data_IF_192027730861
#
_entry.id   IF_192027730861
#
_cell.length_a   1.000
_cell.length_b   1.000
_cell.length_c   1.000
_cell.angle_alpha   90.00
_cell.angle_beta   90.00
_cell.angle_gamma   90.00
#
_symmetry.space_group_name_H-M   'P 1'
#
loop_
_entity.id
_entity.type
_entity.pdbx_description
1 polymer ?
#
# COMPACT_ATOMS: atom_id res chain seq x y z
N UNK A 1 -12.65 -20.27 39.17
CA UNK A 1 -11.61 -21.11 37.62
C UNK A 1 -10.27 -20.30 38.73
N UNK A 2 -9.62 -21.23 39.63
CA UNK A 2 -8.09 -20.53 39.87
C UNK A 2 -7.25 -21.09 38.64
N UNK A 3 -6.94 -20.02 37.82
CA UNK A 3 -5.90 -19.34 36.83
C UNK A 3 -4.22 -20.14 37.21
N UNK A 4 -3.99 -21.20 36.76
CA UNK A 4 -2.62 -22.13 37.31
C UNK A 4 -1.39 -21.18 36.79
N UNK A 5 -0.45 -20.22 37.17
CA UNK A 5 0.33 -19.63 37.02
C UNK A 5 1.72 -20.24 37.19
N UNK A 6 2.70 -20.80 36.51
CA UNK A 6 3.83 -20.84 37.07
C UNK A 6 4.51 -19.91 36.83
N UNK A 7 5.27 -19.69 38.06
CA UNK A 7 6.41 -18.31 38.43
C UNK A 7 7.96 -18.91 37.49
N UNK A 8 8.13 -20.23 37.73
CA UNK A 8 9.80 -20.22 36.76
C UNK A 8 9.01 -21.88 35.76
N UNK A 9 9.93 -22.10 35.12
CA UNK A 9 10.00 -23.51 33.96
C UNK A 9 10.43 -24.68 34.97
N UNK A 10 10.84 -24.39 36.31
CA UNK A 10 11.10 -25.46 36.78
C UNK A 10 10.33 -25.85 37.98
N UNK A 11 9.21 -25.11 37.83
CA UNK A 11 7.52 -25.60 38.46
C UNK A 11 6.82 -26.31 37.87
N UNK A 12 7.21 -26.60 36.63
CA UNK A 12 6.11 -26.92 35.15
C UNK A 12 5.95 -28.67 35.65
N UNK A 13 4.93 -29.32 35.41
CA UNK A 13 5.00 -30.75 35.20
C UNK A 13 5.49 -30.91 34.10
N UNK A 14 6.09 -32.13 33.79
CA UNK A 14 7.53 -32.68 33.18
C UNK A 14 6.93 -32.39 31.56
N UNK A 15 5.49 -33.04 31.45
CA UNK A 15 4.74 -33.21 29.92
C UNK A 15 4.74 -31.45 29.59
N UNK A 16 4.14 -30.51 30.09
CA UNK A 16 4.43 -29.24 30.02
C UNK A 16 5.71 -28.17 30.21
N UNK A 17 6.61 -28.68 30.75
CA UNK A 17 8.08 -27.93 30.18
C UNK A 17 8.53 -28.29 29.30
N UNK A 18 8.44 -29.67 28.78
CA UNK A 18 9.00 -30.11 27.04
C UNK A 18 8.22 -29.26 26.49
N UNK A 19 7.12 -29.07 26.22
CA UNK A 19 6.34 -28.38 25.41
C UNK A 19 6.75 -26.42 25.11
N UNK A 20 7.08 -26.17 26.69
CA UNK A 20 7.76 -24.82 26.79
C UNK A 20 8.75 -24.61 26.15
N UNK A 21 9.73 -25.92 26.11
CA UNK A 21 11.17 -25.29 25.66
C UNK A 21 11.32 -25.64 24.87
N UNK A 22 10.20 -26.44 23.93
CA UNK A 22 9.96 -26.60 22.29
C UNK A 22 9.25 -25.26 21.61
N UNK A 23 8.68 -24.56 22.48
CA UNK A 23 7.87 -23.07 22.14
C UNK A 23 8.97 -21.90 22.40
N UNK A 24 9.71 -22.30 23.48
CA UNK A 24 10.89 -20.89 23.26
C UNK A 24 11.79 -21.36 22.53
N UNK A 25 12.56 -22.43 21.90
CA UNK A 25 12.67 -22.80 21.01
C UNK A 25 12.89 -22.33 19.75
N UNK A 26 10.89 -22.35 19.33
CA UNK A 26 10.70 -22.26 17.91
C UNK A 26 10.39 -20.40 17.93
N UNK A 27 10.24 -20.05 19.39
CA UNK A 27 10.44 -18.12 19.40
C UNK A 27 11.94 -17.91 19.02
N UNK A 28 12.85 -18.60 19.46
CA UNK A 28 14.29 -18.03 18.97
C UNK A 28 14.47 -18.54 17.65
N UNK A 29 14.33 -19.45 17.28
CA UNK A 29 14.61 -19.66 15.52
C UNK A 29 13.99 -18.44 15.40
N UNK A 30 12.51 -18.40 15.01
CA UNK A 30 11.86 -17.63 14.94
C UNK A 30 12.44 -15.33 14.84
N UNK A 31 13.41 -15.45 15.96
CA UNK A 31 13.94 -13.91 16.36
C UNK A 31 14.94 -14.21 15.41
N UNK A 32 15.82 -15.26 15.58
CA UNK A 32 16.76 -15.15 14.73
C UNK A 32 16.90 -15.01 13.69
N UNK A 33 15.83 -15.62 12.89
CA UNK A 33 15.77 -15.68 11.51
C UNK A 33 14.80 -14.28 11.23
N UNK A 34 14.34 -13.39 12.08
CA UNK A 34 13.81 -12.10 11.57
C UNK A 34 15.08 -10.91 12.46
N UNK A 35 16.45 -11.56 12.44
CA UNK A 35 17.69 -10.78 12.37
C UNK A 35 17.61 -9.44 11.08
N UNK A 36 17.66 -8.23 11.25
CA UNK A 36 17.64 -7.29 9.88
C UNK A 36 18.31 -8.28 8.95
N UNK A 37 18.36 -8.91 7.85
CA UNK A 37 19.17 -8.81 7.14
C UNK A 37 19.29 -7.63 6.34
N UNK A 38 20.85 -7.36 5.60
CA UNK A 38 20.98 -5.34 5.21
C UNK A 38 19.97 -5.47 3.96
N UNK A 39 19.24 -4.80 4.19
CA UNK A 39 18.07 -4.62 3.30
C UNK A 39 18.70 -4.08 1.61
N UNK A 40 19.16 -5.44 0.69
CA UNK A 40 20.01 -4.62 -0.44
C UNK A 40 18.43 -3.79 -1.16
N UNK A 41 18.36 -2.89 -1.05
CA UNK A 41 17.67 -1.64 -2.11
C UNK A 41 17.59 -1.91 -3.01
N UNK A 42 17.84 -3.03 -4.02
CA UNK A 42 17.46 -3.65 -4.83
C UNK A 42 15.48 -3.70 -5.30
N UNK A 43 15.30 -2.95 -5.87
CA UNK A 43 13.72 -3.01 -6.71
C UNK A 43 14.01 -4.20 -7.16
N UNK A 44 12.85 -5.03 -6.69
CA UNK A 44 12.71 -6.67 -6.96
C UNK A 44 12.45 -6.27 -9.04
N UNK A 45 12.12 -5.21 -9.18
CA UNK A 45 11.76 -5.09 -10.59
C UNK A 45 12.56 -4.48 -11.15
N UNK A 46 13.92 -3.88 -11.02
CA UNK A 46 15.06 -2.87 -11.50
C UNK A 46 14.86 -1.62 -12.28
N UNK A 47 13.49 -0.87 -11.45
CA UNK A 47 12.95 0.27 -11.48
C UNK A 47 14.38 0.89 -10.76
N UNK A 48 14.27 1.96 -11.10
CA UNK A 48 15.97 2.98 -10.82
C UNK A 48 14.76 4.11 -10.73
N UNK A 49 14.56 4.59 -9.26
CA UNK A 49 14.23 6.33 -8.88
C UNK A 49 14.72 7.52 -10.10
N UNK A 50 14.46 8.10 -10.12
CA UNK A 50 14.86 9.21 -11.05
C UNK A 50 14.47 10.57 -10.39
N UNK A 51 14.97 11.65 -10.23
CA UNK A 51 14.48 13.02 -10.19
C UNK A 51 14.83 13.71 -11.40
N UNK A 52 13.44 14.49 -11.58
CA UNK A 52 13.54 15.92 -12.82
C UNK A 52 12.89 17.04 -11.92
N UNK A 53 14.52 18.14 -12.17
CA UNK A 53 13.65 19.51 -11.15
C UNK A 53 13.27 19.24 -9.49
N UNK A 54 12.00 19.29 -9.62
CA UNK A 54 11.68 19.00 -8.18
C UNK A 54 10.75 17.59 -7.81
N UNK A 55 10.69 17.25 -9.20
CA UNK A 55 9.84 15.88 -8.97
C UNK A 55 10.41 14.69 -8.77
N UNK A 56 9.79 13.59 -8.01
CA UNK A 56 10.48 11.90 -7.63
C UNK A 56 9.60 11.11 -8.67
N UNK A 57 9.97 10.49 -9.57
CA UNK A 57 9.83 9.43 -10.41
C UNK A 57 9.81 8.13 -9.78
N UNK A 58 9.20 6.94 -9.30
CA UNK A 58 9.93 6.10 -8.60
C UNK A 58 10.52 4.71 -10.28
N UNK A 59 10.21 5.42 -11.63
CA UNK A 59 11.25 4.53 -12.74
C UNK A 59 11.75 5.62 -14.03
N UNK A 60 12.72 5.61 -14.07
CA UNK A 60 13.03 6.19 -15.85
C UNK A 60 12.10 6.57 -16.47
N UNK A 61 11.00 5.24 -16.60
CA UNK A 61 9.71 5.06 -17.97
C UNK A 61 8.84 6.23 -17.64
N UNK A 62 8.39 6.55 -16.13
CA UNK A 62 7.42 7.44 -15.60
C UNK A 62 8.58 9.06 -15.62
N UNK A 63 9.78 8.98 -15.73
CA UNK A 63 9.91 10.53 -15.71
C UNK A 63 10.13 10.90 -17.31
N UNK A 64 10.65 9.83 -18.13
CA UNK A 64 10.36 9.74 -19.67
C UNK A 64 9.19 10.35 -20.11
N UNK A 65 7.71 9.68 -19.31
CA UNK A 65 5.97 9.94 -19.79
C UNK A 65 5.87 11.41 -19.75
N UNK A 66 6.47 11.55 -18.19
CA UNK A 66 5.68 12.92 -17.59
C UNK A 66 6.75 14.26 -18.51
N UNK A 67 8.05 13.83 -19.11
CA UNK A 67 8.88 14.90 -19.88
C UNK A 67 7.58 14.89 -21.22
N UNK A 68 7.60 13.84 -21.98
CA UNK A 68 6.47 13.73 -22.89
C UNK A 68 5.24 14.50 -23.28
N UNK A 69 4.55 14.25 -21.70
CA UNK A 69 3.14 14.54 -21.50
C UNK A 69 3.17 16.00 -21.19
N UNK A 70 4.41 16.92 -20.27
CA UNK A 70 4.17 18.39 -19.98
C UNK A 70 4.35 18.77 -21.41
N UNK A 71 5.27 18.04 -22.05
CA UNK A 71 5.58 19.29 -23.94
C UNK A 71 4.05 18.99 -24.48
N UNK A 72 3.43 18.12 -24.40
CA UNK A 72 2.31 17.96 -25.04
C UNK A 72 1.29 19.20 -24.36
N UNK A 73 1.17 19.28 -23.05
CA UNK A 73 0.73 19.98 -22.02
C UNK A 73 0.79 21.97 -22.56
N UNK A 74 2.18 21.94 -22.72
CA UNK A 74 2.42 22.81 -23.34
C UNK A 74 2.24 23.23 -24.73
N UNK A 75 2.00 22.03 -25.34
CA UNK A 75 1.63 22.46 -26.55
C UNK A 75 -0.07 23.02 -26.65
N UNK A 76 -0.37 22.48 -25.90
CA UNK A 76 -2.46 22.67 -25.81
C UNK A 76 -2.74 21.21 -26.48
N UNK A 77 -2.29 20.38 -26.44
CA UNK A 77 -2.63 19.03 -26.82
C UNK A 77 -3.34 18.40 -25.51
N UNK A 78 -2.91 18.86 -24.70
CA UNK A 78 -3.61 17.84 -23.28
C UNK A 78 -3.83 19.15 -22.04
N UNK A 79 -4.33 19.13 -21.49
CA UNK A 79 -4.69 19.98 -20.40
C UNK A 79 -4.22 19.24 -18.92
N UNK A 80 -4.54 20.20 -17.97
CA UNK A 80 -4.54 19.53 -16.45
C UNK A 80 -3.97 18.18 -16.41
N UNK A 81 -2.79 18.18 -16.24
CA UNK A 81 -2.26 17.15 -16.05
C UNK A 81 -1.39 17.18 -14.71
N UNK A 82 -1.40 16.24 -13.80
CA UNK A 82 -1.68 15.55 -12.11
C UNK A 82 -0.86 14.39 -12.33
N UNK A 83 0.26 13.79 -11.64
CA UNK A 83 0.66 13.03 -10.95
C UNK A 83 0.49 12.45 -10.09
N UNK A 84 0.49 11.18 -9.76
CA UNK A 84 0.16 10.20 -8.41
C UNK A 84 -1.23 10.48 -7.97
N UNK A 85 -2.37 10.71 -8.51
CA UNK A 85 -3.61 10.58 -8.37
C UNK A 85 -4.40 9.33 -7.52
N UNK A 86 -4.45 9.45 -6.45
CA UNK A 86 -5.21 8.95 -5.73
C UNK A 86 -6.30 8.90 -5.73
N UNK A 87 -7.36 7.59 -6.02
CA UNK A 87 -8.70 6.94 -6.54
C UNK A 87 -8.74 6.00 -4.96
N UNK A 88 -10.00 6.57 -4.06
CA UNK A 88 -10.25 5.75 -2.83
C UNK A 88 -10.94 4.37 -3.67
N UNK A 89 -10.68 3.01 -3.24
CA UNK A 89 -11.82 1.98 -3.96
C UNK A 89 -12.55 1.61 -2.97
N UNK A 90 -12.04 1.49 -1.47
CA UNK A 90 -12.53 0.97 -0.56
C UNK A 90 -12.03 2.20 0.43
N UNK A 91 -12.89 2.79 1.13
CA UNK A 91 -12.84 3.60 1.90
C UNK A 91 -12.79 2.96 3.45
N UNK A 92 -12.04 3.54 4.23
CA UNK A 92 -11.61 2.76 5.88
C UNK A 92 -12.64 2.79 6.52
N UNK A 93 -12.77 1.40 6.72
CA UNK A 93 -14.05 0.94 7.44
C UNK A 93 -13.64 1.36 9.27
N UNK A 94 -14.54 1.34 9.55
CA UNK A 94 -14.03 2.07 11.17
C UNK A 94 -15.38 0.73 12.47
N UNK A 95 -15.24 0.88 13.02
CA UNK A 95 -16.67 0.48 14.14
C UNK A 95 -17.44 1.88 14.42
N UNK A 96 -18.62 1.92 14.81
CA UNK A 96 -19.48 2.96 15.13
C UNK A 96 -18.73 3.97 15.97
N UNK A 97 -18.74 5.33 16.17
CA UNK A 97 -18.52 6.61 16.81
C UNK A 97 -18.88 5.86 17.95
N UNK A 98 -18.14 6.44 19.06
CA UNK A 98 -18.40 6.32 20.49
C UNK A 98 -19.15 7.71 20.95
N UNK A 99 -20.29 7.80 21.70
CA UNK A 99 -20.71 9.00 22.45
C UNK A 99 -20.05 9.23 23.91
N UNK A 100 -18.82 10.35 24.31
CA UNK A 100 -18.89 10.33 25.56
C UNK A 100 -19.86 10.64 26.35
N UNK A 101 -19.75 10.59 27.39
CA UNK A 101 -20.71 10.98 28.58
C UNK A 101 -20.88 12.81 28.40
N UNK A 102 -19.84 13.72 27.34
CA UNK A 102 -20.30 14.92 27.50
C UNK A 102 -20.50 15.22 26.23
N UNK A 103 -21.30 14.43 25.63
CA UNK A 103 -21.79 14.48 24.06
C UNK A 103 -20.51 14.49 23.10
N UNK A 104 -19.47 14.16 23.58
CA UNK A 104 -18.00 14.44 22.44
C UNK A 104 -18.18 13.35 21.71
N UNK A 105 -18.31 13.09 20.21
CA UNK A 105 -17.87 11.60 18.98
C UNK A 105 -16.60 11.72 19.14
N UNK A 106 -16.08 10.39 19.52
CA UNK A 106 -15.05 9.88 18.73
C UNK A 106 -15.23 8.66 18.22
N UNK A 107 -14.70 9.05 16.62
CA UNK A 107 -14.35 8.12 15.73
C UNK A 107 -14.34 6.97 16.73
N UNK A 108 -14.72 5.60 16.00
CA UNK A 108 -14.58 4.16 16.03
C UNK A 108 -12.98 3.97 15.51
N UNK A 109 -12.74 2.64 16.54
CA UNK A 109 -11.58 2.18 15.84
C UNK A 109 -11.44 1.53 14.11
N UNK A 110 -10.24 1.53 14.05
CA UNK A 110 -10.07 1.42 12.19
C UNK A 110 -9.98 -0.02 12.33
N UNK A 111 -11.36 -0.97 11.53
CA UNK A 111 -10.90 -2.17 11.58
C UNK A 111 -10.49 -2.59 9.95
N UNK A 112 -10.68 -1.61 9.09
CA UNK A 112 -10.05 -2.23 7.76
C UNK A 112 -9.11 -0.63 7.17
N UNK A 113 -8.20 -0.60 6.88
CA UNK A 113 -7.44 0.73 6.19
C UNK A 113 -8.24 0.68 4.33
N UNK A 114 -8.30 1.99 4.07
CA UNK A 114 -8.52 2.54 2.87
C UNK A 114 -8.11 1.66 1.78
N UNK A 115 -8.70 0.69 0.93
CA UNK A 115 -8.10 0.27 -0.24
C UNK A 115 -7.98 1.68 -1.55
N UNK A 116 -6.88 1.93 -1.95
CA UNK A 116 -6.80 2.91 -3.27
C UNK A 116 -5.98 2.46 -4.39
N UNK A 117 -6.52 2.99 -5.44
CA UNK A 117 -5.39 3.52 -6.34
C UNK A 117 -4.65 4.49 -6.86
N UNK A 118 -3.53 4.44 -7.29
CA UNK A 118 -2.40 5.60 -7.66
C UNK A 118 -2.09 5.49 -9.09
N UNK A 119 -2.62 6.78 -9.44
CA UNK A 119 -2.46 6.73 -11.36
C UNK A 119 -0.94 7.50 -11.29
N UNK A 120 -0.03 7.13 -12.11
CA UNK A 120 0.78 7.41 -12.34
C UNK A 120 0.58 9.11 -12.90
N UNK A 121 -0.17 9.49 -13.77
CA UNK A 121 -0.81 10.08 -14.41
C UNK A 121 -2.29 10.51 -14.69
N UNK A 122 -2.73 11.75 -14.92
CA UNK A 122 -4.24 11.63 -14.79
C UNK A 122 -4.12 13.25 -15.73
N UNK A 123 -4.93 13.24 -17.19
CA UNK A 123 -4.99 14.37 -17.47
C UNK A 123 -6.35 14.81 -18.42
N UNK A 124 -6.90 15.87 -19.51
CA UNK A 124 -7.70 15.90 -20.48
C UNK A 124 -6.95 15.80 -21.30
N UNK A 125 -7.42 15.06 -22.41
CA UNK A 125 -7.10 14.60 -23.88
C UNK A 125 -8.57 14.84 -24.38
N UNK A 126 -8.54 16.05 -25.47
CA UNK A 126 -9.99 16.02 -26.01
C UNK A 126 -10.80 16.30 -25.34
N UNK A 127 -10.68 17.13 -24.25
CA UNK A 127 -12.08 16.97 -23.36
C UNK A 127 -12.66 15.80 -22.99
N UNK A 128 -11.53 14.41 -22.51
CA UNK A 128 -12.17 13.43 -22.03
C UNK A 128 -11.10 13.27 -21.03
N UNK A 129 -11.12 12.62 -19.83
CA UNK A 129 -10.30 12.31 -18.71
C UNK A 129 -9.22 11.25 -18.50
N UNK A 130 -8.60 11.11 -18.96
CA UNK A 130 -7.20 10.09 -19.55
C UNK A 130 -7.12 10.09 -18.06
N UNK A 131 -7.01 8.57 -17.33
CA UNK A 131 -6.07 8.12 -16.31
C UNK A 131 -4.80 7.25 -16.88
N UNK A 132 -3.82 7.52 -16.45
CA UNK A 132 -2.12 7.04 -17.17
C UNK A 132 -1.87 6.16 -16.48
N UNK A 133 -1.27 4.84 -16.40
CA UNK A 133 -0.37 3.99 -15.58
C UNK A 133 0.94 3.61 -16.54
N UNK A 134 2.25 3.97 -15.82
CA UNK A 134 3.44 2.99 -16.76
C UNK A 134 4.08 1.98 -16.07
N UNK A 135 3.59 1.06 -16.17
CA UNK A 135 3.50 -0.54 -15.49
C UNK A 135 4.36 -1.20 -16.43
N UNK A 136 5.21 -1.80 -15.90
CA UNK A 136 6.08 -2.58 -16.37
C UNK A 136 5.62 -4.21 -16.29
N UNK A 137 5.24 -4.67 -14.95
CA UNK A 137 4.44 -6.12 -15.15
C UNK A 137 2.75 -5.28 -13.86
N UNK A 138 2.00 -6.40 -14.45
CA UNK A 138 0.27 -6.75 -14.25
C UNK A 138 0.59 -7.56 -12.58
N UNK A 139 0.74 -7.33 -11.69
CA UNK A 139 0.15 -7.95 -10.55
C UNK A 139 -1.15 -8.52 -10.34
N UNK A 140 -1.74 -9.45 -9.58
CA UNK A 140 -2.72 -9.76 -9.46
C UNK A 140 -3.63 -8.67 -8.66
N UNK A 141 -2.97 -7.81 -7.90
CA UNK A 141 -3.65 -6.95 -6.71
C UNK A 141 -4.12 -5.52 -7.93
N UNK A 142 -2.71 -5.07 -8.25
CA UNK A 142 -3.24 -4.25 -9.79
C UNK A 142 -4.58 -4.70 -10.80
N UNK A 143 -4.21 -5.69 -11.27
CA UNK A 143 -5.60 -6.49 -12.15
C UNK A 143 -7.02 -5.93 -11.24
N UNK A 144 -6.64 -6.32 -10.07
CA UNK A 144 -8.14 -6.16 -9.41
C UNK A 144 -8.32 -4.72 -9.46
N UNK A 145 -7.54 -4.30 -8.95
CA UNK A 145 -7.79 -2.46 -8.86
C UNK A 145 -8.20 -2.05 -9.80
N UNK A 146 -7.51 -2.11 -11.47
CA UNK A 146 -8.15 -1.78 -12.38
C UNK A 146 -9.33 -2.28 -12.68
N UNK A 147 -9.65 -3.46 -12.39
CA UNK A 147 -11.53 -3.79 -12.34
C UNK A 147 -11.95 -2.66 -11.27
N UNK A 148 -12.25 -2.58 -10.51
CA UNK A 148 -12.74 -1.30 -9.30
C UNK A 148 -12.44 -0.52 -9.85
N UNK A 149 -11.49 0.46 -10.60
CA UNK A 149 -11.47 1.69 -11.38
C UNK A 149 -12.30 1.63 -12.45
N UNK A 150 -13.12 0.97 -12.83
CA UNK A 150 -13.80 0.30 -14.39
C UNK A 150 -15.22 0.38 -13.45
N UNK A 151 -14.94 -0.28 -12.64
CA UNK A 151 -16.91 -0.13 -12.22
C UNK A 151 -16.68 0.69 -11.12
N UNK A 152 -15.95 1.64 -10.42
CA UNK A 152 -16.46 2.61 -9.54
C UNK A 152 -16.63 3.67 -10.26
N UNK A 153 -15.79 4.28 -11.04
CA UNK A 153 -15.36 5.39 -11.61
C UNK A 153 -15.92 5.21 -12.71
N UNK A 154 -15.79 3.88 -13.90
CA UNK A 154 -16.14 4.25 -14.83
C UNK A 154 -14.87 3.81 -15.94
N UNK A 155 -13.59 4.48 -15.41
CA UNK A 155 -12.19 4.55 -16.05
C UNK A 155 -11.82 3.68 -16.37
N UNK A 156 -11.48 3.42 -17.54
CA UNK A 156 -10.56 2.69 -18.46
C UNK A 156 -9.01 3.01 -17.97
N UNK A 157 -8.40 2.30 -17.53
CA UNK A 157 -6.71 2.89 -17.17
C UNK A 157 -6.08 2.65 -18.80
N UNK A 158 -5.41 3.59 -19.26
CA UNK A 158 -4.27 3.73 -20.04
C UNK A 158 -2.87 3.22 -19.81
N UNK A 159 -2.35 2.03 -20.08
CA UNK A 159 -1.24 1.21 -19.75
C UNK A 159 -0.32 2.03 -21.07
N UNK A 160 1.14 2.25 -20.29
CA UNK A 160 2.04 2.87 -21.65
C UNK A 160 3.42 1.98 -21.19
#
# INVERSE_FOLDING_TARGET
MSSLSFETPEDMPRGMKSLYEAQMARKAVKKAAAAPQPKSNGSKYHAEPCTIGNMKFASKKEARRWAELSAMEQRGEISNLRTQVKFVLVPTQREPDVIGPKGGVTPGKVLEKEAAYIADFVYTEKGVEIVEDSKGFRTDAYRLKRKLMRYFYGISIRET
#
